data_IF_516114908450
#
_entry.id   IF_516114908450
#
_cell.length_a   1.000
_cell.length_b   1.000
_cell.length_c   1.000
_cell.angle_alpha   90.00
_cell.angle_beta   90.00
_cell.angle_gamma   90.00
#
_symmetry.space_group_name_H-M   'P 1'
#
loop_
_entity.id
_entity.type
_entity.pdbx_description
1 polymer ?
#
# COMPACT_ATOMS: atom_id res chain seq x y z
N UNK A 1 1.02 1.78 -26.37
CA UNK A 1 -0.60 2.04 -25.95
C UNK A 1 -1.27 1.29 -25.36
N UNK A 2 -1.77 1.70 -23.77
CA UNK A 2 -2.75 1.13 -23.32
C UNK A 2 -3.61 1.38 -24.01
N UNK A 3 -4.81 -0.14 -23.97
CA UNK A 3 -6.28 -0.01 -24.89
C UNK A 3 -7.06 -0.47 -24.14
N UNK A 4 -8.32 0.64 -23.69
CA UNK A 4 -9.07 0.18 -22.31
C UNK A 4 -10.51 -0.19 -23.24
N UNK A 5 -10.87 -1.46 -23.16
CA UNK A 5 -12.24 -1.77 -23.96
C UNK A 5 -13.52 -1.66 -23.37
N UNK A 6 -14.46 -1.42 -23.73
CA UNK A 6 -16.13 -0.58 -23.38
C UNK A 6 -16.48 -0.98 -22.51
N UNK A 7 -16.34 -2.12 -21.81
CA UNK A 7 -16.61 -3.56 -20.70
C UNK A 7 -15.36 -3.58 -20.08
N UNK A 8 -14.54 -3.16 -19.23
CA UNK A 8 -13.16 -3.21 -18.45
C UNK A 8 -13.53 -4.27 -17.46
N UNK A 9 -12.88 -5.16 -17.05
CA UNK A 9 -12.89 -5.67 -15.92
C UNK A 9 -11.82 -4.84 -14.81
N UNK A 10 -12.23 -4.76 -13.39
CA UNK A 10 -11.71 -3.84 -12.59
C UNK A 10 -12.03 -4.57 -11.28
N UNK A 11 -10.85 -5.62 -11.08
CA UNK A 11 -10.66 -6.01 -9.49
C UNK A 11 -10.47 -4.57 -8.42
N UNK A 12 -11.00 -5.55 -7.38
CA UNK A 12 -12.07 -4.45 -5.95
C UNK A 12 -11.69 -5.29 -4.96
N UNK A 13 -11.20 -4.75 -3.52
CA UNK A 13 -11.06 -5.51 -2.65
C UNK A 13 -11.84 -4.85 -1.83
N UNK A 14 -12.89 -5.29 -0.78
CA UNK A 14 -13.49 -4.43 -0.19
C UNK A 14 -13.11 -3.99 1.31
N UNK A 15 -12.17 -4.51 1.74
CA UNK A 15 -11.58 -4.25 2.46
C UNK A 15 -11.75 -4.58 3.89
N UNK A 16 -11.45 -4.02 5.04
CA UNK A 16 -11.47 -4.36 6.30
C UNK A 16 -12.36 -3.45 7.57
N UNK A 17 -12.63 -3.20 8.26
CA UNK A 17 -13.86 -2.31 9.19
C UNK A 17 -14.50 -1.10 7.80
N UNK A 18 -14.41 0.01 7.75
CA UNK A 18 -15.50 0.59 7.02
C UNK A 18 -14.89 0.79 5.37
N UNK A 19 -14.60 -0.74 5.17
CA UNK A 19 -14.55 -0.93 3.76
C UNK A 19 -15.92 -1.80 3.30
N UNK A 20 -16.60 -2.49 4.18
CA UNK A 20 -17.53 -3.05 4.03
C UNK A 20 -18.90 -1.71 3.90
N UNK A 21 -18.67 -0.24 4.06
CA UNK A 21 -19.77 0.60 4.23
C UNK A 21 -18.64 1.21 2.91
N UNK A 22 -18.13 1.57 2.76
CA UNK A 22 -17.31 2.86 1.55
C UNK A 22 -17.10 2.16 0.30
N UNK A 23 -16.81 0.93 0.02
CA UNK A 23 -16.71 0.19 -0.95
C UNK A 23 -17.75 -0.03 -1.64
N UNK A 24 -19.14 -0.17 -1.29
CA UNK A 24 -20.71 -0.31 -2.43
C UNK A 24 -20.54 0.91 -3.00
N UNK A 25 -20.79 1.75 -2.05
CA UNK A 25 -20.32 3.89 -1.88
C UNK A 25 -19.73 3.98 -3.61
N UNK A 26 -18.53 3.88 -3.10
CA UNK A 26 -17.34 4.33 -4.65
C UNK A 26 -17.80 3.27 -5.58
N UNK A 27 -18.72 1.92 -5.66
CA UNK A 27 -19.08 0.99 -7.04
C UNK A 27 -20.00 2.04 -7.47
N UNK A 28 -21.32 1.80 -6.71
CA UNK A 28 -22.58 2.94 -7.34
C UNK A 28 -22.06 3.97 -7.55
N UNK A 29 -20.92 5.04 -7.12
CA UNK A 29 -20.63 6.32 -7.63
C UNK A 29 -19.97 6.37 -9.13
N UNK A 30 -19.44 5.51 -9.40
CA UNK A 30 -18.63 5.13 -10.33
C UNK A 30 -19.30 4.29 -11.74
N UNK A 31 -20.38 3.87 -10.91
CA UNK A 31 -21.01 3.02 -12.33
C UNK A 31 -22.18 4.15 -12.59
N UNK A 32 -22.56 5.12 -11.69
CA UNK A 32 -22.98 6.49 -12.30
C UNK A 32 -22.76 6.85 -13.33
N UNK A 33 -21.44 7.50 -12.55
CA UNK A 33 -20.35 8.23 -13.38
C UNK A 33 -20.23 7.73 -15.13
N UNK A 34 -19.72 6.50 -14.95
CA UNK A 34 -19.83 5.55 -16.16
C UNK A 34 -21.03 5.83 -16.94
N UNK A 35 -22.03 5.55 -16.79
CA UNK A 35 -23.39 5.28 -17.27
C UNK A 35 -23.67 7.27 -17.34
N UNK A 36 -23.74 7.77 -17.10
CA UNK A 36 -23.49 9.52 -17.16
C UNK A 36 -23.00 10.43 -18.62
N UNK A 37 -21.46 9.45 -18.52
CA UNK A 37 -20.68 9.95 -19.67
C UNK A 37 -20.62 8.84 -20.33
N UNK A 38 -21.45 7.93 -21.05
CA UNK A 38 -21.13 6.74 -21.92
C UNK A 38 -22.95 6.71 -22.21
N UNK A 39 -23.26 6.76 -21.47
CA UNK A 39 -25.12 5.91 -21.69
C UNK A 39 -24.83 4.30 -21.09
N UNK A 40 -25.29 4.09 -21.92
CA UNK A 40 -25.40 2.28 -21.32
C UNK A 40 -24.46 1.60 -22.85
N UNK A 41 -23.63 2.36 -23.28
CA UNK A 41 -22.18 1.99 -24.27
C UNK A 41 -20.51 1.45 -23.29
N UNK A 42 -21.11 1.63 -22.23
CA UNK A 42 -19.59 1.10 -21.48
C UNK A 42 -20.62 0.82 -20.33
N UNK A 43 -19.41 0.16 -19.41
CA UNK A 43 -19.93 -0.71 -17.55
C UNK A 43 -18.55 -1.32 -17.58
N UNK A 44 -18.07 -1.08 -16.16
CA UNK A 44 -17.29 -1.65 -15.14
C UNK A 44 -17.78 -2.84 -14.86
N UNK A 45 -17.07 -4.13 -15.48
CA UNK A 45 -17.12 -5.26 -14.73
C UNK A 45 -16.22 -5.63 -13.64
N UNK A 46 -17.16 -6.09 -12.25
CA UNK A 46 -16.53 -5.48 -11.16
C UNK A 46 -16.20 -7.09 -10.99
N UNK A 47 -14.93 -7.10 -10.48
CA UNK A 47 -13.95 -8.31 -10.27
C UNK A 47 -14.22 -8.33 -8.49
N UNK A 48 -14.55 -9.32 -7.70
CA UNK A 48 -14.32 -9.45 -6.29
C UNK A 48 -12.88 -10.25 -6.21
N UNK A 49 -12.11 -9.74 -5.19
CA UNK A 49 -11.08 -10.20 -4.43
C UNK A 49 -10.41 -10.21 -2.93
N UNK A 50 -10.26 -10.98 -2.57
CA UNK A 50 -10.08 -11.27 -1.24
C UNK A 50 -8.79 -10.89 -0.48
N UNK A 51 -8.65 -9.95 0.33
CA UNK A 51 -7.54 -10.05 1.18
C UNK A 51 -7.96 -9.23 2.34
N UNK A 52 -7.02 -9.24 3.92
CA UNK A 52 -7.55 -8.72 5.30
C UNK A 52 -8.41 -10.10 6.20
N UNK A 53 -8.53 -9.68 6.90
CA UNK A 53 -9.37 -10.57 7.55
C UNK A 53 -10.38 -11.43 7.36
N UNK A 54 -11.65 -10.99 6.18
CA UNK A 54 -12.30 -11.67 5.14
C UNK A 54 -11.87 -12.83 4.53
N UNK A 55 -10.30 -12.27 4.05
CA UNK A 55 -10.01 -13.45 3.64
C UNK A 55 -9.04 -15.03 4.32
N UNK A 56 -8.83 -14.11 5.50
CA UNK A 56 -8.32 -15.14 6.50
C UNK A 56 -9.21 -16.48 6.83
N UNK A 57 -10.75 -15.63 7.15
CA UNK A 57 -11.68 -16.26 7.72
C UNK A 57 -12.01 -17.69 6.49
N UNK A 58 -11.94 -17.03 5.45
CA UNK A 58 -12.34 -18.14 4.25
C UNK A 58 -11.85 -18.92 3.28
N UNK A 59 -9.79 -18.71 3.12
CA UNK A 59 -8.85 -19.38 2.58
C UNK A 59 -7.83 -19.58 3.22
N UNK A 60 -7.88 -19.28 4.44
CA UNK A 60 -6.98 -18.84 5.91
C UNK A 60 -5.24 -17.94 5.34
N UNK A 61 -5.78 -17.50 4.40
CA UNK A 61 -4.56 -16.47 4.54
C UNK A 61 -4.90 -14.98 4.28
N UNK A 62 -4.30 -14.44 4.93
CA UNK A 62 -4.62 -13.44 4.94
C UNK A 62 -4.09 -12.19 3.36
N UNK A 63 -3.32 -12.90 2.82
CA UNK A 63 -3.01 -12.29 0.96
C UNK A 63 -3.09 -13.56 0.31
N UNK A 64 -4.29 -14.47 -0.46
CA UNK A 64 -3.80 -15.83 -1.40
C UNK A 64 -3.49 -14.76 -2.46
N UNK A 65 -2.46 -15.55 -3.13
CA UNK A 65 -1.39 -15.71 -4.30
C UNK A 65 -2.15 -15.60 -5.46
N UNK A 66 -3.50 -15.74 -5.68
CA UNK A 66 -4.21 -15.31 -6.69
C UNK A 66 -5.00 -13.54 -6.78
N UNK A 67 -5.05 -13.18 -5.45
CA UNK A 67 -5.47 -11.92 -5.56
C UNK A 67 -4.51 -11.26 -6.06
N UNK A 68 -3.42 -11.30 -6.10
CA UNK A 68 -1.71 -10.99 -6.47
C UNK A 68 -1.47 -10.86 -7.72
N UNK A 69 -2.14 -12.64 -8.31
CA UNK A 69 -2.12 -12.23 -9.44
C UNK A 69 -2.79 -11.78 -10.52
N UNK A 70 -4.31 -11.75 -9.90
CA UNK A 70 -5.39 -11.41 -10.35
C UNK A 70 -4.76 -10.13 -10.77
N UNK A 71 -4.17 -8.90 -9.61
CA UNK A 71 -4.21 -7.95 -9.22
C UNK A 71 -2.83 -7.66 -10.82
N UNK A 72 -2.07 -8.12 -10.85
CA UNK A 72 -1.16 -8.34 -11.74
C UNK A 72 -1.64 -8.58 -13.67
N UNK A 73 -2.72 -9.30 -13.63
CA UNK A 73 -3.32 -9.94 -14.84
C UNK A 73 -3.67 -8.34 -15.78
N UNK A 74 -5.24 -7.92 -14.70
CA UNK A 74 -5.84 -6.68 -15.07
C UNK A 74 -5.29 -5.31 -15.23
N UNK A 75 -3.91 -5.07 -14.21
CA UNK A 75 -3.36 -3.83 -13.84
C UNK A 75 -3.91 -2.75 -13.06
N UNK A 76 -5.01 -2.90 -13.38
CA UNK A 76 -6.00 -1.91 -12.44
C UNK A 76 -6.63 -2.42 -11.72
N UNK A 77 -6.59 -2.16 -10.13
CA UNK A 77 -7.80 -2.34 -9.21
C UNK A 77 -7.78 -1.45 -8.37
N UNK A 78 -8.94 -1.53 -7.36
CA UNK A 78 -9.45 -0.93 -6.39
C UNK A 78 -9.42 -1.20 -5.09
N UNK A 79 -8.84 -1.41 -3.66
CA UNK A 79 -8.31 -1.46 -2.99
C UNK A 79 -9.08 -1.01 -1.59
N UNK A 80 -10.09 -1.30 -0.72
CA UNK A 80 -10.72 -0.73 0.43
C UNK A 80 -9.51 -1.14 1.52
N UNK A 81 -9.87 -0.06 2.02
CA UNK A 81 -8.57 -0.34 3.61
C UNK A 81 -8.49 -1.62 4.23
N UNK A 82 -6.86 -2.06 5.01
CA UNK A 82 -7.01 -3.14 5.23
C UNK A 82 -6.26 -2.69 6.45
N UNK A 83 -6.64 -3.79 7.96
CA UNK A 83 -6.09 -3.58 8.96
C UNK A 83 -5.26 -4.64 8.59
N UNK A 84 -3.88 -3.98 9.43
CA UNK A 84 -2.61 -4.30 9.75
C UNK A 84 -2.81 -5.21 11.34
N UNK A 85 -2.93 -6.18 11.60
CA UNK A 85 -2.67 -6.71 12.63
C UNK A 85 -1.78 -6.59 13.56
N UNK A 86 -1.49 -6.06 15.22
CA UNK A 86 -1.04 -5.37 16.15
C UNK A 86 -0.53 -6.71 16.81
N UNK A 87 0.93 -6.84 16.82
CA UNK A 87 1.81 -7.35 17.87
C UNK A 87 1.85 -9.28 18.08
N UNK A 88 2.08 -9.65 16.51
CA UNK A 88 2.44 -10.77 16.02
C UNK A 88 3.49 -10.21 14.83
N UNK A 89 4.21 -9.73 14.57
CA UNK A 89 5.16 -9.40 13.57
C UNK A 89 5.07 -9.35 12.32
N UNK A 90 3.86 -9.16 12.01
CA UNK A 90 2.91 -9.18 10.82
C UNK A 90 3.29 -7.96 9.95
N UNK A 91 4.17 -8.37 8.55
CA UNK A 91 4.64 -7.05 8.11
C UNK A 91 3.33 -6.25 7.31
N UNK A 92 2.76 -5.08 7.21
CA UNK A 92 1.89 -4.64 6.56
C UNK A 92 1.28 -5.56 5.32
N UNK A 93 -0.28 -5.80 5.14
CA UNK A 93 -0.63 -6.52 4.16
C UNK A 93 -0.39 -5.11 2.75
N UNK A 94 -0.45 -4.18 3.03
CA UNK A 94 -0.36 -3.00 1.96
C UNK A 94 0.74 -3.04 1.37
N UNK A 95 1.90 -3.12 2.56
CA UNK A 95 3.26 -3.33 2.36
C UNK A 95 3.55 -4.50 1.13
N UNK A 96 2.84 -5.62 1.90
CA UNK A 96 3.03 -6.78 1.03
C UNK A 96 2.56 -6.38 -0.80
N UNK A 97 1.60 -5.94 -0.59
CA UNK A 97 1.00 -6.06 -2.38
C UNK A 97 1.73 -5.06 -2.38
N UNK A 98 2.23 -3.60 -2.30
CA UNK A 98 3.10 -2.97 -3.16
C UNK A 98 4.38 -3.57 -3.49
N UNK A 99 5.20 -4.13 -2.47
CA UNK A 99 6.37 -5.31 -3.09
C UNK A 99 6.03 -6.21 -4.10
N UNK A 100 4.62 -7.06 -4.03
CA UNK A 100 4.61 -8.01 -5.04
C UNK A 100 4.37 -7.65 -5.94
N UNK A 101 3.62 -6.60 -6.21
CA UNK A 101 2.99 -5.76 -7.40
C UNK A 101 4.61 -4.93 -8.07
N UNK A 102 5.19 -4.82 -7.21
CA UNK A 102 6.30 -3.39 -7.45
C UNK A 102 6.22 -2.64 -7.89
N UNK A 103 5.58 -1.84 -7.21
CA UNK A 103 4.60 -0.39 -7.18
C UNK A 103 5.75 0.22 -7.08
N UNK A 104 5.76 1.40 -7.58
CA UNK A 104 7.00 2.13 -7.71
C UNK A 104 6.91 3.45 -6.66
N UNK A 105 5.74 3.78 -7.15
CA UNK A 105 5.38 5.13 -6.26
C UNK A 105 3.89 5.37 -6.01
N UNK A 106 3.69 5.93 -4.36
CA UNK A 106 2.56 6.21 -3.97
C UNK A 106 2.25 7.42 -4.28
N UNK A 107 1.15 7.61 -5.62
CA UNK A 107 0.92 9.25 -5.60
C UNK A 107 -0.33 9.67 -5.44
N UNK A 108 -0.14 10.47 -4.67
CA UNK A 108 -1.66 11.28 -3.92
C UNK A 108 -1.46 12.80 -3.99
N UNK A 109 -2.50 13.16 -5.48
CA UNK A 109 -3.25 14.42 -5.41
C UNK A 109 -3.78 14.83 -4.08
N UNK A 110 -3.53 15.84 -3.30
CA UNK A 110 -4.21 16.69 -2.39
C UNK A 110 -4.99 18.05 -3.16
N UNK A 111 -6.15 18.52 -2.82
CA UNK A 111 -6.63 19.38 -3.47
C UNK A 111 -7.51 20.21 -2.57
N UNK A 112 -8.14 21.43 -2.50
CA UNK A 112 -8.95 21.50 -1.54
C UNK A 112 -10.07 21.58 -2.30
N UNK A 113 -11.54 21.30 -1.86
CA UNK A 113 -12.89 21.15 -2.09
C UNK A 113 -13.41 22.23 -1.97
N UNK A 114 -14.17 23.24 -2.43
CA UNK A 114 -15.01 23.97 -1.76
C UNK A 114 -16.15 23.40 -0.96
N UNK A 115 -16.44 24.24 0.09
CA UNK A 115 -17.59 23.40 1.21
C UNK A 115 -16.90 22.14 1.83
N UNK A 116 -15.99 21.79 2.26
CA UNK A 116 -15.12 21.22 2.63
C UNK A 116 -14.89 21.89 4.34
N UNK A 117 -15.02 21.26 5.16
CA UNK A 117 -14.13 21.83 7.02
C UNK A 117 -12.76 21.43 6.75
N UNK A 118 -11.88 22.02 7.16
CA UNK A 118 -10.62 22.32 7.14
C UNK A 118 -10.00 22.96 7.92
N UNK A 119 -8.88 22.43 8.80
CA UNK A 119 -7.98 23.72 9.67
C UNK A 119 -7.47 24.23 9.24
N UNK A 120 -7.30 24.56 8.26
CA UNK A 120 -6.21 25.34 7.35
C UNK A 120 -6.93 26.95 7.13
N UNK A 121 -6.19 27.82 7.47
CA UNK A 121 -6.20 29.17 7.00
C UNK A 121 -6.94 29.41 5.49
N UNK A 122 -5.75 29.25 4.61
CA UNK A 122 -6.04 29.37 3.36
C UNK A 122 -5.80 28.27 2.52
N UNK A 123 -7.23 27.48 2.69
CA UNK A 123 -7.02 26.24 2.49
C UNK A 123 -7.46 26.23 0.65
N UNK A 124 -8.04 27.10 -0.08
CA UNK A 124 -8.09 27.13 -1.51
C UNK A 124 -6.98 27.42 -2.09
N UNK A 125 -5.54 27.98 -1.30
CA UNK A 125 -4.45 27.49 -1.74
C UNK A 125 -3.99 26.08 -2.03
N UNK A 126 -4.50 25.22 -1.60
CA UNK A 126 -4.08 23.65 -1.77
C UNK A 126 -4.34 22.79 -2.87
N UNK A 127 -2.68 22.93 -3.73
CA UNK A 127 -3.84 21.60 -5.13
C UNK A 127 -1.91 21.61 -4.83
N UNK A 128 -1.57 20.15 -4.80
CA UNK A 128 -0.49 19.48 -4.75
C UNK A 128 -0.34 17.78 -4.99
N UNK A 129 0.54 17.70 -5.12
CA UNK A 129 1.08 16.18 -5.61
C UNK A 129 2.41 15.55 -4.56
N UNK A 130 1.79 14.79 -3.39
CA UNK A 130 2.57 14.23 -3.46
C UNK A 130 3.21 12.99 -3.73
N UNK A 131 4.19 12.11 -3.88
CA UNK A 131 5.37 11.31 -4.23
C UNK A 131 5.46 10.58 -2.97
N UNK A 132 5.57 9.47 -3.06
CA UNK A 132 6.05 8.79 -2.05
C UNK A 132 6.27 7.47 -2.41
N UNK A 133 7.94 7.00 -2.31
CA UNK A 133 8.50 5.84 -2.07
C UNK A 133 7.50 4.51 -2.05
N UNK A 134 8.03 3.42 -2.41
CA UNK A 134 7.31 2.23 -1.89
C UNK A 134 7.83 1.05 -1.62
N UNK A 135 9.00 0.69 -2.56
CA UNK A 135 9.90 -0.16 -2.41
C UNK A 135 11.16 -0.69 -1.82
N UNK A 136 12.06 0.47 -1.64
CA UNK A 136 12.88 0.99 -0.74
C UNK A 136 12.80 1.66 0.73
N UNK A 137 13.59 2.38 1.15
CA UNK A 137 13.74 2.79 2.21
C UNK A 137 13.49 1.98 3.67
N UNK A 138 12.67 2.22 4.80
CA UNK A 138 12.21 1.17 5.67
C UNK A 138 11.15 0.24 5.38
N UNK A 139 10.83 0.45 4.05
CA UNK A 139 9.91 -0.54 3.31
C UNK A 139 10.48 -1.49 2.96
N UNK A 140 11.56 -1.58 2.56
CA UNK A 140 12.68 -3.15 2.27
C UNK A 140 12.47 -3.60 3.46
N UNK A 141 12.33 -3.41 4.21
CA UNK A 141 11.66 -4.63 5.71
C UNK A 141 12.98 -5.00 6.22
N UNK A 142 13.69 -5.41 5.73
CA UNK A 142 15.26 -5.71 5.97
C UNK A 142 15.62 -5.24 8.05
N UNK A 143 15.56 -5.63 8.38
CA UNK A 143 15.22 -5.88 9.76
C UNK A 143 15.54 -7.04 10.57
N UNK A 144 16.03 -6.48 12.49
CA UNK A 144 16.35 -7.88 13.25
C UNK A 144 15.80 -7.28 14.22
N UNK A 145 15.30 -7.77 14.74
CA UNK A 145 14.77 -7.80 15.67
C UNK A 145 15.98 -7.70 18.02
N UNK A 146 15.33 -6.88 18.64
CA UNK A 146 16.56 -6.75 20.01
C UNK A 146 16.59 -7.85 19.76
N UNK A 147 18.46 -7.80 20.74
CA UNK A 147 18.98 -8.83 21.10
C UNK A 147 19.26 -10.48 20.09
N UNK A 148 18.25 -10.65 18.82
CA UNK A 148 18.71 -11.36 18.04
C UNK A 148 20.09 -12.03 17.37
N UNK A 149 20.76 -12.73 17.00
CA UNK A 149 21.81 -12.85 16.42
C UNK A 149 22.51 -12.19 15.18
N UNK A 150 21.45 -11.62 14.21
CA UNK A 150 21.77 -10.99 13.25
C UNK A 150 22.03 -9.56 13.75
N UNK A 151 20.94 -8.64 14.63
CA UNK A 151 21.26 -7.63 15.43
C UNK A 151 23.01 -7.78 15.94
N UNK A 152 23.15 -8.23 16.60
CA UNK A 152 24.36 -8.74 17.48
C UNK A 152 25.62 -8.61 16.31
N UNK A 153 25.22 -9.67 15.29
CA UNK A 153 26.55 -9.58 14.09
C UNK A 153 26.75 -8.25 13.17
N UNK A 154 25.23 -7.45 12.92
CA UNK A 154 25.63 -6.03 12.26
C UNK A 154 26.21 -5.21 13.16
N UNK A 155 25.40 -4.85 14.61
CA UNK A 155 26.30 -4.00 15.20
C UNK A 155 27.72 -4.40 15.69
N UNK A 156 28.43 -5.34 15.96
CA UNK A 156 29.85 -5.79 15.81
C UNK A 156 30.19 -5.40 14.71
N UNK A 157 29.88 -5.44 13.31
CA UNK A 157 30.50 -5.68 12.43
C UNK A 157 30.94 -3.76 11.99
N UNK A 158 29.25 -3.16 12.39
CA UNK A 158 29.92 -1.90 12.22
C UNK A 158 30.85 -0.73 13.34
N UNK A 159 31.02 -1.78 14.57
CA UNK A 159 31.57 -1.21 15.77
C UNK A 159 33.40 -1.66 14.97
N UNK A 160 33.24 -2.84 14.69
CA UNK A 160 34.71 -3.56 14.30
C UNK A 160 34.90 -2.73 13.00
N UNK A 161 34.53 -3.19 12.03
CA UNK A 161 34.83 -2.88 10.54
C UNK A 161 34.95 -1.52 10.03
N UNK A 162 33.59 -0.61 10.02
CA UNK A 162 33.36 0.46 9.97
C UNK A 162 33.79 1.67 10.66
N UNK A 163 34.38 1.15 12.34
CA UNK A 163 35.10 2.30 13.00
C UNK A 163 33.90 3.30 13.36
N UNK A 164 32.89 3.13 13.49
CA UNK A 164 31.16 3.78 14.16
C UNK A 164 30.87 3.14 15.47
N UNK A 165 30.89 3.59 16.34
CA UNK A 165 30.14 3.51 17.58
C UNK A 165 28.77 4.36 18.26
N UNK A 166 27.84 4.03 17.32
CA UNK A 166 26.53 5.24 17.05
C UNK A 166 25.84 4.24 18.31
N UNK A 167 26.23 3.45 18.65
CA UNK A 167 24.89 2.76 19.56
C UNK A 167 25.53 2.94 20.98
N UNK A 168 23.95 3.73 21.05
CA UNK A 168 23.93 4.00 22.59
C UNK A 168 23.61 2.63 23.55
N UNK A 169 22.67 2.24 22.79
CA UNK A 169 22.16 0.93 23.58
C UNK A 169 22.03 -0.65 23.26
N UNK A 170 23.49 -0.91 23.01
CA UNK A 170 23.99 -1.91 22.41
C UNK A 170 23.32 -3.05 22.41
N UNK A 171 23.00 -3.31 23.82
CA UNK A 171 22.35 -4.67 24.25
C UNK A 171 20.96 -5.21 23.92
N UNK A 172 20.31 -3.97 23.35
CA UNK A 172 18.54 -4.28 23.34
C UNK A 172 18.61 -3.48 22.21
N UNK A 173 19.40 -3.37 21.26
CA UNK A 173 18.94 -2.82 19.96
C UNK A 173 18.86 -3.90 18.79
N UNK A 174 17.43 -3.22 18.16
CA UNK A 174 16.87 -3.73 16.87
C UNK A 174 17.53 -3.17 15.46
N UNK A 175 17.73 -3.93 14.82
CA UNK A 175 18.84 -3.20 13.79
C UNK A 175 17.77 -3.12 12.16
N UNK A 176 17.63 -1.87 11.43
CA UNK A 176 16.78 -1.93 10.59
C UNK A 176 17.76 -1.09 9.46
N UNK A 177 18.01 -2.07 8.22
CA UNK A 177 18.86 -1.34 6.87
C UNK A 177 17.89 -0.65 6.12
N UNK A 178 17.99 0.73 5.64
CA UNK A 178 17.77 1.48 4.90
C UNK A 178 18.34 1.79 3.21
N UNK A 179 17.93 1.07 2.75
CA UNK A 179 18.73 1.10 1.21
C UNK A 179 18.07 2.76 0.44
N UNK A 180 19.17 3.18 0.16
CA UNK A 180 18.50 3.81 -1.18
C UNK A 180 19.53 4.03 -2.40
N UNK A 181 18.57 3.49 -3.23
CA UNK A 181 19.16 3.86 -4.84
C UNK A 181 18.84 4.79 -5.28
N UNK A 182 19.79 4.58 -6.61
CA UNK A 182 19.98 5.62 -7.56
C UNK A 182 18.27 5.79 -8.42
N UNK A 183 17.85 4.68 -8.82
CA UNK A 183 17.53 4.38 -9.46
C UNK A 183 15.81 4.54 -8.72
N UNK A 184 15.46 4.10 -7.64
CA UNK A 184 14.61 4.40 -6.27
C UNK A 184 14.41 5.81 -6.01
N UNK A 185 15.15 6.63 -6.40
CA UNK A 185 15.36 8.03 -5.82
C UNK A 185 14.61 8.98 -7.32
N UNK A 186 14.90 8.17 -8.21
CA UNK A 186 14.67 9.04 -9.64
C UNK A 186 13.12 8.87 -9.90
#
# INVERSE_FOLDING_TARGET
KLVVPDNPIIPYIIGDGIGIDVTPVMKRVLDYAVNKAYGNSREIKWLELYAGSNSEDLYGSILPEETIEAMKEYRISIKGPLTTPIGKGHKSINVRIRQKLDLFACVRPIKYFPGTSTPMAESGLTDMVVFRENTEDLYSGIEWEPNSPGAKRIIDFINKELGRSPFRFENNCGIGIKPVSEEGTK
#
